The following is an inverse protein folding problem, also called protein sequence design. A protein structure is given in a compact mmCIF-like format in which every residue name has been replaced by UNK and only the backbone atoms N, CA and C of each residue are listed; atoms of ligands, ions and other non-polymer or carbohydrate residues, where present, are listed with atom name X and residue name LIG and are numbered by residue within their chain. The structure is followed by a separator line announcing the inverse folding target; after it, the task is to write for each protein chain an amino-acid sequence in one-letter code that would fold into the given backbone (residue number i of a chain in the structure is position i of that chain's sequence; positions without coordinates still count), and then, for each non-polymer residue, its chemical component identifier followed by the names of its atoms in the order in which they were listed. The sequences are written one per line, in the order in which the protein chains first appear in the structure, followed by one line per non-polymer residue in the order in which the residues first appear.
data_IF_106095454462
#
_entry.id   IF_106095454462
#
_cell.length_a   1.000
_cell.length_b   1.000
_cell.length_c   1.000
_cell.angle_alpha   90.00
_cell.angle_beta   90.00
_cell.angle_gamma   90.00
#
_symmetry.space_group_name_H-M   'P 1'
#
loop_
_entity.id
_entity.type
_entity.pdbx_description
1 polymer ?
#
# COMPACT_ATOMS: atom_id res chain seq x y z
N UNK A 1 -16.51 9.71 -14.00
CA UNK A 1 -15.33 8.43 -13.19
C UNK A 1 -15.03 8.96 -11.94
N UNK A 2 -14.57 7.83 -11.23
CA UNK A 2 -14.38 8.44 -9.55
C UNK A 2 -12.73 8.27 -9.66
N UNK A 3 -12.06 9.37 -8.67
CA UNK A 3 -10.92 9.25 -8.33
C UNK A 3 -10.74 8.47 -7.20
N UNK A 4 -9.56 7.20 -7.61
CA UNK A 4 -9.25 6.39 -6.56
C UNK A 4 -8.34 7.32 -5.49
N UNK A 5 -8.36 7.44 -4.39
CA UNK A 5 -7.18 7.85 -3.17
C UNK A 5 -6.70 6.65 -2.90
N UNK A 6 -5.38 6.91 -2.94
CA UNK A 6 -4.12 5.80 -2.85
C UNK A 6 -3.54 6.03 -1.81
N UNK A 7 -3.12 5.51 -0.50
CA UNK A 7 -2.11 6.25 0.24
C UNK A 7 -1.23 4.75 0.58
N UNK A 8 0.40 5.81 0.49
CA UNK A 8 1.51 4.68 0.68
C UNK A 8 1.96 4.98 1.89
N UNK A 9 2.07 4.21 3.12
CA UNK A 9 2.58 4.61 4.23
C UNK A 9 3.85 4.18 4.62
N UNK A 10 4.85 4.71 5.34
CA UNK A 10 6.05 4.33 4.83
C UNK A 10 6.97 5.36 6.05
N UNK A 11 7.69 4.76 6.80
CA UNK A 11 8.60 5.52 7.65
C UNK A 11 10.24 5.92 6.54
N UNK A 12 10.66 7.43 7.48
CA UNK A 12 12.12 7.04 6.72
C UNK A 12 13.00 6.08 7.02
N UNK A 13 13.38 6.68 5.61
CA UNK A 13 15.02 4.98 5.33
C UNK A 13 14.35 3.49 5.00
N UNK A 14 13.10 3.53 5.18
CA UNK A 14 12.44 2.44 4.15
C UNK A 14 12.90 2.57 2.12
N UNK A 15 13.66 1.61 1.82
CA UNK A 15 14.47 1.52 0.47
C UNK A 15 12.65 1.17 -0.22
N UNK A 16 11.46 0.91 0.10
CA UNK A 16 10.50 -0.41 -0.68
C UNK A 16 9.52 0.97 -0.79
N UNK A 17 9.11 2.10 -0.25
CA UNK A 17 7.87 2.88 -0.56
C UNK A 17 8.26 3.72 -1.87
N UNK A 18 9.24 3.70 -2.72
CA UNK A 18 9.46 4.75 -3.55
C UNK A 18 8.93 3.49 -5.15
N UNK A 19 9.65 2.44 -4.84
CA UNK A 19 8.74 1.49 -5.44
C UNK A 19 7.47 0.55 -5.27
N UNK A 20 6.69 0.66 -4.00
CA UNK A 20 5.50 0.50 -4.46
C UNK A 20 4.93 1.85 -5.34
N UNK A 21 5.24 2.91 -5.09
CA UNK A 21 4.63 3.84 -5.52
C UNK A 21 5.01 3.66 -7.27
N UNK A 22 6.26 3.73 -7.60
CA UNK A 22 6.06 3.20 -9.22
C UNK A 22 5.34 2.20 -9.65
N UNK A 23 4.62 1.04 -8.68
CA UNK A 23 3.77 0.03 -9.22
C UNK A 23 2.77 0.66 -9.03
N UNK A 24 1.94 1.58 -8.03
CA UNK A 24 0.89 2.12 -7.89
C UNK A 24 0.75 2.74 -9.63
N UNK A 25 1.84 4.01 -9.74
CA UNK A 25 1.76 4.52 -11.13
C UNK A 25 1.55 3.83 -12.15
N UNK A 26 2.00 2.69 -12.02
CA UNK A 26 2.34 2.13 -13.80
C UNK A 26 1.07 1.28 -13.95
N UNK A 27 0.62 0.72 -12.83
CA UNK A 27 -0.58 0.02 -12.74
C UNK A 27 -2.01 0.67 -13.12
N UNK A 28 -1.96 2.15 -12.66
CA UNK A 28 -2.82 3.27 -12.68
C UNK A 28 -2.88 3.56 -14.23
N UNK A 29 -1.94 3.40 -14.70
CA UNK A 29 -1.35 4.25 -16.74
C UNK A 29 -2.44 3.01 -17.50
N UNK A 30 -1.82 1.66 -16.97
CA UNK A 30 -2.34 0.34 -17.71
C UNK A 30 -4.01 0.34 -17.24
N UNK A 31 -4.65 0.91 -16.20
CA UNK A 31 -6.03 0.51 -15.80
C UNK A 31 -6.88 1.83 -16.94
N UNK A 32 -6.09 2.75 -17.01
CA UNK A 32 -6.11 4.34 -17.42
C UNK A 32 -6.96 5.00 -16.53
N UNK A 33 -6.30 4.73 -14.83
CA UNK A 33 -7.17 5.34 -13.96
C UNK A 33 -5.85 6.43 -13.25
N UNK A 34 -6.56 7.79 -12.88
CA UNK A 34 -5.81 8.81 -11.99
C UNK A 34 -5.84 8.62 -10.63
N UNK A 35 -5.14 8.14 -10.11
CA UNK A 35 -5.20 8.29 -8.41
C UNK A 35 -4.89 9.30 -8.20
N UNK A 36 -5.30 9.45 -6.77
CA UNK A 36 -4.70 10.67 -5.71
C UNK A 36 -3.52 9.78 -5.23
N UNK A 37 -2.45 10.12 -5.25
CA UNK A 37 -1.63 8.88 -4.64
C UNK A 37 -0.53 9.98 -3.43
N UNK A 38 -0.89 9.51 -2.44
CA UNK A 38 -0.25 10.27 -0.62
C UNK A 38 0.23 9.47 -0.15
N UNK A 39 1.80 10.07 -0.24
CA UNK A 39 2.72 9.29 0.60
C UNK A 39 2.57 9.66 2.82
N UNK A 40 2.97 8.74 2.78
CA UNK A 40 1.92 9.40 4.41
C UNK A 40 3.20 8.29 5.60
N UNK A 41 3.90 9.25 5.95
CA UNK A 41 5.13 9.64 6.85
C UNK A 41 4.35 8.50 8.30
N UNK A 42 4.83 7.76 8.13
CA UNK A 42 4.75 6.98 10.00
C UNK A 42 6.18 7.16 10.63
N UNK A 43 5.99 8.48 11.90
CA UNK A 43 7.24 8.59 12.51
C UNK A 43 7.87 7.63 13.54
N UNK A 44 6.95 7.47 14.00
CA UNK A 44 7.58 6.43 15.24
C UNK A 44 6.89 5.20 15.48
N UNK A 45 6.60 4.70 16.71
CA UNK A 45 5.69 3.14 17.02
C UNK A 45 4.23 3.76 17.44
N UNK A 46 4.17 4.53 18.19
CA UNK A 46 3.18 5.04 18.31
C UNK A 46 2.47 5.62 17.40
N UNK A 47 2.74 6.54 16.38
CA UNK A 47 1.96 6.56 15.10
C UNK A 47 1.77 5.14 14.40
N UNK A 48 2.47 3.85 14.14
CA UNK A 48 1.91 3.03 13.77
C UNK A 48 0.93 2.53 13.96
N UNK A 49 0.68 2.23 15.49
CA UNK A 49 -0.29 1.66 16.53
C UNK A 49 -1.68 2.49 16.23
N UNK A 50 -1.53 3.86 15.89
CA UNK A 50 -2.45 4.92 15.90
C UNK A 50 -3.33 4.93 14.31
N UNK A 51 -2.51 4.57 13.26
CA UNK A 51 -2.61 4.31 11.62
C UNK A 51 -2.76 2.92 11.40
N UNK A 52 -2.62 1.90 12.47
CA UNK A 52 -2.66 0.51 12.44
C UNK A 52 -1.89 -0.43 10.82
N UNK A 53 -0.50 0.33 11.43
CA UNK A 53 0.12 0.38 10.35
C UNK A 53 1.32 -1.28 10.77
N UNK A 54 0.65 -1.58 9.50
CA UNK A 54 1.36 -3.45 9.28
C UNK A 54 3.25 -3.18 8.73
N UNK A 55 3.64 -2.05 8.51
CA UNK A 55 5.11 -2.49 7.78
C UNK A 55 5.20 -1.25 6.72
N UNK A 56 6.25 -1.16 6.59
CA UNK A 56 6.60 -0.09 5.34
C UNK A 56 7.00 -1.47 4.29
N UNK A 57 6.42 -0.75 3.04
CA UNK A 57 5.48 0.14 2.69
C UNK A 57 3.97 -0.71 2.26
N UNK A 58 3.07 0.18 3.30
CA UNK A 58 1.45 -0.56 3.28
C UNK A 58 0.97 0.89 1.91
N UNK A 59 -0.16 -0.14 1.48
CA UNK A 59 -0.86 0.83 0.55
C UNK A 59 -1.93 0.48 1.08
N UNK A 60 -2.83 1.23 0.67
CA UNK A 60 -4.50 1.08 1.10
C UNK A 60 -4.52 1.77 -0.46
N UNK A 61 -5.95 1.42 -0.51
CA UNK A 61 -6.62 1.96 -1.91
C UNK A 61 -8.34 2.49 -1.64
N UNK A 62 -8.71 3.70 -1.14
CA UNK A 62 -9.97 4.16 -0.52
C UNK A 62 -9.85 3.82 0.84
N UNK A 63 -8.76 3.79 1.90
CA UNK A 63 -8.84 3.71 3.41
C UNK A 63 -8.47 1.78 3.19
N UNK A 64 -8.63 1.10 2.51
CA UNK A 64 -8.64 -0.65 2.32
C UNK A 64 -6.87 -0.52 2.01
N UNK A 65 -5.97 -2.00 2.50
CA UNK A 65 -5.16 -2.25 2.73
C UNK A 65 -5.38 -3.60 0.98
N UNK A 66 -4.44 -3.15 -0.14
CA UNK A 66 -4.38 -4.27 -1.07
C UNK A 66 -4.45 -5.30 -0.58
N UNK A 67 -3.81 -5.67 0.59
CA UNK A 67 -3.35 -7.58 0.49
C UNK A 67 -4.77 -7.69 1.30
N UNK A 68 -4.82 -8.74 0.48
CA UNK A 68 -6.71 -9.13 1.42
C UNK A 68 -5.82 -9.88 2.67
N UNK A 69 -6.96 -9.89 3.81
CA UNK A 69 -7.22 -9.99 4.78
C UNK A 69 -6.14 -9.08 5.53
N UNK A 70 -5.70 -8.17 5.36
CA UNK A 70 -4.55 -7.19 6.20
C UNK A 70 -5.83 -6.11 6.99
N UNK A 71 -6.74 -5.59 6.29
CA UNK A 71 -7.49 -4.68 7.21
C UNK A 71 -8.01 -5.28 8.32
N UNK A 72 -7.77 -6.78 8.77
CA UNK A 72 -8.58 -7.13 10.02
C UNK A 72 -7.05 -7.60 10.80
N UNK A 73 -6.43 -7.39 10.48
CA UNK A 73 -4.79 -7.66 11.38
C UNK A 73 -5.08 -6.73 12.34
N UNK A 74 -4.15 -7.49 13.70
CA UNK A 74 -3.86 -6.51 14.93
C UNK A 74 -2.25 -6.09 15.07
N UNK A 75 -1.50 -6.81 14.20
CA UNK A 75 -0.16 -6.96 14.90
C UNK A 75 0.37 -5.20 13.87
N UNK A 76 0.37 -4.19 14.31
CA UNK A 76 0.97 -3.07 13.84
C UNK A 76 2.46 -3.11 14.25
N UNK A 77 3.00 -2.66 13.55
CA UNK A 77 4.68 -2.76 13.63
C UNK A 77 5.52 -1.22 13.03
N UNK A 78 6.37 -0.54 14.04
CA UNK A 78 7.17 0.01 13.24
C UNK A 78 8.40 -0.62 12.56
N UNK A 79 8.37 -1.30 11.22
CA UNK A 79 9.58 -1.88 10.59
C UNK A 79 9.07 -1.92 8.97
N UNK A 80 10.10 -2.87 8.54
CA UNK A 80 9.39 -3.41 6.96
C UNK A 80 8.62 -4.25 6.75
N UNK A 81 7.66 -3.99 5.97
CA UNK A 81 6.78 -4.80 5.54
C UNK A 81 7.10 -5.98 4.85
N UNK A 82 6.65 -7.34 4.69
CA UNK A 82 7.06 -8.48 3.92
C UNK A 82 5.89 -8.73 3.49
N UNK A 83 5.80 -8.95 2.08
CA UNK A 83 4.45 -9.66 1.44
C UNK A 83 4.48 -11.03 1.11
N UNK A 84 4.00 -11.73 1.29
CA UNK A 84 3.55 -13.54 0.37
C UNK A 84 3.53 -12.75 -0.80
N UNK A 85 4.50 -13.92 -1.73
CA UNK A 85 4.86 -13.66 -2.90
C UNK A 85 4.61 -15.17 -3.51
N UNK A 86 4.99 -15.01 -5.12
CA UNK A 86 4.94 -16.70 -5.50
C UNK A 86 5.90 -17.50 -5.19
N UNK A 87 7.09 -16.79 -4.79
CA UNK A 87 8.48 -17.37 -4.89
C UNK A 87 8.73 -16.74 -3.02
N UNK A 88 8.22 -16.76 -2.23
CA UNK A 88 8.80 -16.69 -0.67
C UNK A 88 7.79 -15.22 -0.37
N UNK A 89 9.09 -14.19 -0.26
CA UNK A 89 8.55 -12.90 0.19
C UNK A 89 8.79 -12.09 -0.23
N UNK A 90 8.30 -10.70 -0.74
CA UNK A 90 8.45 -9.61 -1.32
C UNK A 90 8.86 -8.12 -0.27
N UNK A 91 9.65 -6.98 -0.55
CA UNK A 91 8.86 -6.00 -0.17
C UNK A 91 8.00 -5.30 -0.55
N UNK A 92 7.51 -5.62 -1.81
CA UNK A 92 5.96 -4.52 -2.60
C UNK A 92 5.25 -6.07 -2.28
N UNK A 93 3.82 -5.00 -2.28
CA UNK A 93 2.50 -5.84 -2.68
C UNK A 93 2.11 -6.55 -3.72
N UNK A 94 1.56 -7.14 -3.92
CA UNK A 94 1.25 -8.40 -5.44
C UNK A 94 1.03 -7.27 -6.30
N UNK A 95 1.63 -6.81 -7.88
CA UNK A 95 0.55 -6.30 -8.60
C UNK A 95 -0.91 -6.92 -8.81
N UNK A 96 -1.26 -7.92 -8.58
CA UNK A 96 -2.67 -8.11 -8.93
C UNK A 96 -3.57 -8.12 -8.08
N UNK A 97 -3.12 -7.14 -6.46
CA UNK A 97 -3.84 -6.79 -5.57
C UNK A 97 -3.92 -5.17 -6.21
N UNK A 98 -3.38 -4.47 -6.33
CA UNK A 98 -3.26 -3.53 -6.65
C UNK A 98 -3.95 -2.93 -7.91
N UNK A 99 -4.17 -4.28 -9.23
CA UNK A 99 -4.88 -4.05 -9.92
C UNK A 99 -6.58 -3.86 -10.07
N UNK A 100 -6.71 -4.98 -9.05
CA UNK A 100 -7.73 -5.38 -8.82
C UNK A 100 -8.66 -4.15 -7.59
N UNK A 101 -7.42 -3.61 -6.60
CA UNK A 101 -8.27 -2.58 -5.42
C UNK A 101 -8.35 -1.33 -6.49
N UNK A 102 -7.58 -0.90 -7.44
CA UNK A 102 -7.82 0.14 -8.33
C UNK A 102 -9.05 0.14 -9.61
N UNK A 103 -9.34 -1.12 -9.95
CA UNK A 103 -10.53 -1.52 -10.74
C UNK A 103 -11.28 -0.91 -9.75
N UNK A 104 -11.72 -1.28 -8.85
CA UNK A 104 -12.95 -1.57 -8.21
C UNK A 104 -13.36 -0.06 -7.59
N UNK A 105 -12.59 0.64 -7.01
CA UNK A 105 -12.14 2.18 -6.71
C UNK A 105 -12.89 2.87 -7.51
N UNK A 106 -12.57 2.35 -8.53
CA UNK A 106 -12.36 3.43 -10.17
C UNK A 106 -13.46 3.42 -10.98
N UNK A 107 -14.73 1.87 -10.21
CA UNK A 107 -16.10 2.02 -11.00
C UNK A 107 -17.11 2.60 -10.75
#
# INVERSE_FOLDING_TARGET
MRRPRVEILYFDGCPNHEAARALVERIAVELRVEPQIDLVDVPDAAAAAQLRFLGSPTVRVDGRDVEPGADERGDFVFACRVYPAERGFSGQPDAGWVREALSRAAA
#
